data_IF_039610835354
#
_entry.id   IF_039610835354
#
_cell.length_a   1.000
_cell.length_b   1.000
_cell.length_c   1.000
_cell.angle_alpha   90.00
_cell.angle_beta   90.00
_cell.angle_gamma   90.00
#
_symmetry.space_group_name_H-M   'P 1'
#
loop_
_entity.id
_entity.type
_entity.pdbx_description
1 polymer ?
#
# COMPACT_ATOMS: atom_id res chain seq x y z
N UNK A 1 -8.59 13.33 4.75
CA UNK A 1 -9.15 14.14 4.17
C UNK A 1 -8.16 15.16 3.97
N UNK A 2 -8.75 16.17 3.79
CA UNK A 2 -8.33 17.55 3.47
C UNK A 2 -8.24 18.96 4.33
N UNK A 3 -8.86 18.37 5.26
CA UNK A 3 -9.38 19.74 6.43
C UNK A 3 -10.23 19.42 7.19
N UNK A 4 -10.92 20.03 8.18
CA UNK A 4 -12.24 19.93 9.74
C UNK A 4 -13.31 20.01 8.53
N UNK A 5 -13.71 20.74 7.60
CA UNK A 5 -14.75 20.40 6.22
C UNK A 5 -14.85 19.66 5.59
N UNK A 6 -13.94 18.93 5.17
CA UNK A 6 -13.75 17.45 4.28
C UNK A 6 -13.89 16.41 5.45
N UNK A 7 -13.34 16.65 6.26
CA UNK A 7 -13.68 15.34 7.81
C UNK A 7 -14.86 15.37 8.13
N UNK A 8 -15.67 16.56 8.26
CA UNK A 8 -16.93 16.35 8.97
C UNK A 8 -17.64 16.01 7.64
N UNK A 9 -17.71 16.68 6.15
CA UNK A 9 -18.68 15.94 5.09
C UNK A 9 -18.35 14.17 5.02
N UNK A 10 -17.07 13.77 5.31
CA UNK A 10 -16.67 12.59 5.35
C UNK A 10 -17.61 11.79 6.27
N UNK A 11 -17.30 11.73 7.44
CA UNK A 11 -18.29 11.58 8.45
C UNK A 11 -19.46 11.24 8.63
N UNK A 12 -20.29 12.31 8.30
CA UNK A 12 -21.50 12.25 7.55
C UNK A 12 -21.89 11.54 6.68
N UNK A 13 -21.24 10.61 5.83
CA UNK A 13 -21.55 10.10 5.05
C UNK A 13 -21.69 8.44 5.03
N UNK A 14 -20.58 8.08 6.53
CA UNK A 14 -20.52 7.09 7.00
C UNK A 14 -21.72 6.51 7.19
N UNK A 15 -21.99 4.91 6.13
CA UNK A 15 -23.54 4.40 6.80
C UNK A 15 -23.01 3.72 7.67
N UNK A 16 -23.99 3.72 9.00
CA UNK A 16 -23.75 2.86 10.12
C UNK A 16 -24.98 1.75 10.28
N UNK A 17 -26.20 1.54 9.71
CA UNK A 17 -27.04 1.04 9.46
C UNK A 17 -27.85 0.80 8.36
N UNK A 18 -29.08 0.04 8.31
CA UNK A 18 -29.33 -0.25 6.79
C UNK A 18 -30.84 0.07 7.30
N UNK A 19 -31.98 0.87 6.80
CA UNK A 19 -33.43 0.83 7.46
C UNK A 19 -33.89 -0.62 6.78
N UNK A 20 -35.22 -0.18 7.28
CA UNK A 20 -36.46 -1.30 7.04
C UNK A 20 -36.77 -1.55 5.58
N UNK A 21 -36.62 -0.57 4.37
CA UNK A 21 -36.80 -0.77 3.12
C UNK A 21 -35.33 -0.47 2.28
N UNK A 22 -34.35 -1.00 3.25
CA UNK A 22 -33.09 -1.08 2.39
C UNK A 22 -31.89 0.00 2.06
N UNK A 23 -32.70 1.18 2.56
CA UNK A 23 -32.03 2.56 2.59
C UNK A 23 -31.02 3.05 4.25
N UNK A 24 -29.75 3.29 3.19
CA UNK A 24 -28.27 3.39 4.15
C UNK A 24 -29.05 4.61 5.06
N UNK A 25 -29.25 4.07 6.23
CA UNK A 25 -28.64 5.41 7.93
C UNK A 25 -27.37 5.68 7.81
N UNK A 26 -27.20 6.76 7.88
CA UNK A 26 -25.90 7.73 8.12
C UNK A 26 -25.49 8.57 9.57
N UNK A 27 -23.92 8.51 9.47
CA UNK A 27 -23.70 9.46 10.83
C UNK A 27 -24.24 10.63 10.91
N UNK A 28 -24.63 11.26 9.82
CA UNK A 28 -25.61 12.50 9.77
C UNK A 28 -26.74 12.40 10.14
N UNK A 29 -27.87 11.40 9.42
CA UNK A 29 -29.19 10.86 9.96
C UNK A 29 -29.23 10.76 11.45
N UNK A 30 -28.55 9.97 12.41
CA UNK A 30 -28.53 9.67 13.57
C UNK A 30 -27.68 10.81 14.33
N UNK A 31 -27.65 12.27 14.03
CA UNK A 31 -26.83 13.44 14.98
C UNK A 31 -25.61 13.57 15.12
N UNK A 32 -24.86 12.21 14.76
CA UNK A 32 -23.67 11.97 15.44
C UNK A 32 -22.08 12.95 15.01
N UNK A 33 -22.42 13.04 13.53
CA UNK A 33 -21.14 14.49 13.33
C UNK A 33 -20.57 15.29 14.29
N UNK A 34 -21.59 16.29 14.65
CA UNK A 34 -21.03 17.04 15.56
C UNK A 34 -20.18 16.00 16.70
N UNK A 35 -20.58 15.51 17.41
CA UNK A 35 -19.40 14.87 18.30
C UNK A 35 -18.54 14.06 17.68
N UNK A 36 -18.49 13.40 17.01
CA UNK A 36 -17.22 13.09 16.17
C UNK A 36 -15.93 13.84 15.76
N UNK A 37 -16.77 15.36 15.40
CA UNK A 37 -15.53 15.87 14.98
C UNK A 37 -15.07 17.17 16.11
N UNK A 38 -15.80 16.84 17.09
CA UNK A 38 -15.44 17.53 18.92
C UNK A 38 -14.24 16.16 19.21
N UNK A 39 -14.35 14.72 19.27
CA UNK A 39 -13.15 14.16 19.75
C UNK A 39 -12.24 13.90 18.58
N UNK A 40 -12.17 14.36 16.81
CA UNK A 40 -11.46 14.76 16.10
C UNK A 40 -10.37 16.04 15.78
N UNK A 41 -11.15 17.23 16.50
CA UNK A 41 -10.34 17.81 16.45
C UNK A 41 -9.07 18.46 16.57
N UNK A 42 -8.53 17.86 17.46
CA UNK A 42 -7.39 18.30 17.64
C UNK A 42 -6.32 17.14 16.38
N UNK A 43 -6.98 15.95 16.75
CA UNK A 43 -6.64 14.48 16.09
C UNK A 43 -6.06 14.83 14.45
N UNK A 44 -6.69 15.66 14.29
CA UNK A 44 -6.52 16.02 12.51
C UNK A 44 -5.06 17.03 12.44
N UNK A 45 -4.68 16.90 13.48
CA UNK A 45 -3.51 18.01 12.92
C UNK A 45 -2.14 16.93 12.85
N UNK A 46 -1.29 16.95 12.47
CA UNK A 46 -0.23 16.13 12.01
C UNK A 46 0.63 16.04 12.96
N UNK A 47 1.19 15.25 13.76
CA UNK A 47 2.50 15.27 15.10
C UNK A 47 3.71 15.32 13.76
N UNK A 48 4.60 16.50 14.21
CA UNK A 48 6.10 16.60 13.93
C UNK A 48 6.81 16.46 14.69
N UNK A 49 8.23 14.92 14.47
CA UNK A 49 8.75 14.65 14.60
C UNK A 49 10.26 14.54 14.10
N UNK A 50 11.03 14.03 14.64
CA UNK A 50 12.66 14.12 13.91
C UNK A 50 13.02 12.40 13.50
N UNK A 51 13.97 12.51 12.59
CA UNK A 51 14.88 11.22 12.01
C UNK A 51 16.05 11.71 13.53
N UNK A 52 16.62 9.90 13.21
CA UNK A 52 17.94 10.30 14.07
C UNK A 52 19.01 11.32 14.02
N UNK A 53 18.97 11.92 12.35
CA UNK A 53 19.50 12.59 11.93
C UNK A 53 19.10 14.02 11.87
N UNK A 54 18.02 14.61 12.34
CA UNK A 54 17.26 15.78 13.04
C UNK A 54 16.43 16.10 11.66
N UNK A 55 16.20 15.40 10.61
CA UNK A 55 15.15 15.66 9.38
C UNK A 55 13.73 15.95 9.56
N UNK A 56 12.85 16.88 9.72
CA UNK A 56 11.74 16.50 10.37
C UNK A 56 10.94 15.81 9.40
N UNK A 57 9.98 15.06 10.46
CA UNK A 57 9.02 13.77 9.47
C UNK A 57 7.17 14.03 10.75
N UNK A 58 6.54 14.14 9.26
CA UNK A 58 5.23 13.25 10.02
C UNK A 58 4.73 12.34 10.40
N UNK A 59 4.62 11.89 11.65
CA UNK A 59 3.62 10.25 11.83
C UNK A 59 2.42 10.94 12.14
N UNK A 60 1.44 10.61 11.70
CA UNK A 60 -0.02 10.90 11.83
C UNK A 60 -0.99 9.92 10.84
N UNK A 61 -2.12 9.50 11.37
CA UNK A 61 -2.67 7.73 11.00
C UNK A 61 -2.17 6.85 10.51
N UNK A 62 -2.99 6.02 10.75
CA UNK A 62 -2.12 4.57 10.14
C UNK A 62 -3.79 3.48 9.95
N UNK A 63 -4.01 3.57 9.05
CA UNK A 63 -4.75 2.90 8.47
C UNK A 63 -4.19 1.19 8.43
N UNK A 64 -4.93 0.13 8.17
CA UNK A 64 -4.69 -0.97 7.64
C UNK A 64 -4.79 -1.11 5.99
N UNK A 65 -3.55 -1.22 5.64
CA UNK A 65 -3.23 -1.91 4.44
C UNK A 65 -3.92 -2.80 3.74
N UNK A 66 -4.66 -3.39 4.41
CA UNK A 66 -5.61 -4.72 3.38
C UNK A 66 -7.13 -3.92 3.36
N UNK A 67 -8.11 -4.11 4.50
CA UNK A 67 -9.41 -3.25 4.20
C UNK A 67 -9.25 -1.70 4.10
N UNK A 68 -8.30 -1.15 4.39
CA UNK A 68 -8.31 0.54 3.97
C UNK A 68 -7.14 0.54 3.11
N UNK A 69 -6.48 1.48 2.76
CA UNK A 69 -5.43 2.07 1.97
C UNK A 69 -3.78 2.11 2.45
N UNK A 70 -3.89 1.72 3.61
CA UNK A 70 -2.59 1.49 4.11
C UNK A 70 -1.56 3.07 4.07
N UNK A 71 -1.66 4.42 4.02
CA UNK A 71 -0.95 5.19 4.19
C UNK A 71 -1.22 6.33 5.01
N UNK A 72 -0.44 6.76 5.31
CA UNK A 72 -0.52 8.28 6.18
C UNK A 72 -1.55 9.46 5.67
N UNK A 73 -1.71 10.71 6.59
CA UNK A 73 -2.86 11.41 6.35
C UNK A 73 -2.90 12.36 4.85
N UNK A 74 -3.82 12.86 4.01
CA UNK A 74 -3.43 13.73 3.07
C UNK A 74 -3.31 15.11 3.80
N UNK A 75 -3.11 15.27 4.59
CA UNK A 75 -3.19 16.90 5.84
C UNK A 75 -2.30 16.57 6.11
N UNK A 76 -1.12 15.78 6.24
CA UNK A 76 0.45 15.87 6.62
C UNK A 76 1.18 15.97 5.30
N UNK A 77 0.52 14.57 3.93
CA UNK A 77 1.25 15.27 2.87
C UNK A 77 1.69 16.68 2.48
N UNK A 78 0.36 17.63 2.23
CA UNK A 78 -0.53 18.43 2.07
C UNK A 78 0.57 19.78 2.43
N UNK A 79 0.67 19.65 4.03
CA UNK A 79 1.68 20.09 4.76
C UNK A 79 3.24 20.23 4.55
N UNK A 80 3.70 19.08 4.16
CA UNK A 80 5.13 18.32 3.98
C UNK A 80 5.53 19.25 2.77
N UNK A 81 4.42 18.68 1.53
CA UNK A 81 4.54 19.43 0.41
C UNK A 81 4.92 21.25 0.80
N UNK A 82 4.11 21.94 1.09
CA UNK A 82 4.41 23.50 1.33
C UNK A 82 5.84 23.85 2.48
N UNK A 83 6.15 22.86 2.71
CA UNK A 83 7.32 23.41 3.48
C UNK A 83 8.56 22.43 3.04
N UNK A 84 8.74 21.72 2.25
CA UNK A 84 9.84 20.63 1.66
C UNK A 84 9.80 20.49 0.39
N UNK A 85 11.06 20.66 -0.96
CA UNK A 85 11.22 20.74 -2.00
C UNK A 85 11.08 19.00 -2.04
N UNK A 86 11.25 17.95 -1.43
CA UNK A 86 11.02 16.88 -1.65
C UNK A 86 10.39 15.74 -0.28
N UNK A 87 9.15 15.51 -0.28
CA UNK A 87 8.49 14.26 0.17
C UNK A 87 8.24 12.73 -0.12
N UNK A 88 9.19 12.34 0.96
CA UNK A 88 8.93 10.51 0.98
C UNK A 88 7.58 10.57 2.12
N UNK A 89 7.43 9.71 1.30
CA UNK A 89 6.34 8.91 1.89
C UNK A 89 6.20 7.65 1.35
N UNK A 90 5.02 6.46 2.55
CA UNK A 90 4.83 5.05 2.43
C UNK A 90 3.49 4.45 2.10
N UNK A 91 3.66 3.82 1.92
CA UNK A 91 2.32 2.94 1.55
C UNK A 91 1.98 1.25 2.31
N UNK A 92 1.38 0.68 3.74
CA UNK A 92 1.75 -0.66 3.80
C UNK A 92 1.58 -1.62 2.25
N UNK A 93 2.70 -3.04 2.47
CA UNK A 93 2.32 -3.88 1.74
C UNK A 93 3.16 -3.69 1.00
N UNK A 94 3.15 -4.59 -0.16
CA UNK A 94 3.88 -4.25 -1.52
C UNK A 94 3.13 -3.72 -2.55
N UNK A 95 4.00 -2.96 -3.79
CA UNK A 95 3.10 -2.44 -4.51
C UNK A 95 1.84 -2.82 -5.37
N UNK A 96 1.60 -4.01 -5.23
CA UNK A 96 0.46 -4.22 -5.64
C UNK A 96 -0.78 -4.34 -4.51
N UNK A 97 -0.16 -3.67 -3.62
CA UNK A 97 -1.47 -3.15 -2.34
C UNK A 97 -1.07 -1.99 -2.24
N UNK A 98 -0.37 -1.40 -1.02
CA UNK A 98 -0.02 0.04 -0.58
C UNK A 98 0.06 0.90 -2.28
N UNK A 99 1.10 0.84 -2.55
CA UNK A 99 1.05 1.29 -3.90
C UNK A 99 0.09 1.53 -5.08
N UNK A 100 -1.00 0.48 -5.12
CA UNK A 100 -2.02 0.82 -6.15
C UNK A 100 -3.01 1.71 -5.45
N UNK A 101 -3.50 1.40 -4.25
CA UNK A 101 -4.13 2.15 -3.27
C UNK A 101 -3.87 3.46 -2.84
N UNK A 102 -2.80 3.60 -3.15
CA UNK A 102 -1.83 4.92 -2.55
C UNK A 102 -2.53 5.66 -3.98
N UNK A 103 -2.35 5.21 -5.10
CA UNK A 103 -2.57 5.66 -6.65
C UNK A 103 -4.02 6.06 -6.47
N UNK A 104 -5.02 4.71 -6.54
CA UNK A 104 -6.52 4.70 -6.80
C UNK A 104 -7.14 5.85 -5.98
N UNK A 105 -6.82 5.67 -4.98
CA UNK A 105 -7.75 5.56 -3.66
C UNK A 105 -6.81 7.63 -3.24
N UNK A 106 -5.71 7.87 -2.68
CA UNK A 106 -5.05 8.60 -1.75
C UNK A 106 -4.95 10.10 -3.01
N UNK A 107 -3.87 9.49 -4.02
CA UNK A 107 -3.90 10.54 -4.83
C UNK A 107 -4.91 10.96 -5.97
N UNK A 108 -6.00 10.15 -6.04
CA UNK A 108 -7.01 10.00 -6.85
C UNK A 108 -7.95 11.52 -5.80
N UNK A 109 -7.95 11.35 -4.63
CA UNK A 109 -8.99 11.89 -3.82
C UNK A 109 -8.44 13.17 -3.17
N UNK A 110 -6.80 13.53 -2.95
CA UNK A 110 -6.47 14.37 -2.51
C UNK A 110 -5.87 14.90 -3.70
N UNK A 111 -5.81 14.80 -5.32
CA UNK A 111 -5.67 15.32 -5.93
C UNK A 111 -4.24 15.41 -6.27
N UNK A 112 -3.22 15.33 -5.38
CA UNK A 112 -1.87 14.92 -5.27
C UNK A 112 -1.26 13.98 -6.27
N UNK A 113 0.09 14.11 -6.96
CA UNK A 113 0.20 13.16 -7.67
C UNK A 113 2.08 13.18 -7.44
N UNK A 114 2.43 11.72 -7.12
CA UNK A 114 3.98 11.51 -6.87
C UNK A 114 4.93 11.58 -8.24
N UNK A 115 5.99 12.06 -7.95
CA UNK A 115 7.02 12.50 -8.64
C UNK A 115 7.82 11.20 -9.40
N UNK A 116 7.93 10.28 -8.13
CA UNK A 116 8.63 8.62 -8.90
C UNK A 116 8.00 8.03 -7.69
N UNK A 117 8.30 6.92 -7.80
CA UNK A 117 8.46 5.51 -6.76
C UNK A 117 9.73 4.86 -6.73
N UNK A 118 9.57 4.55 -5.40
CA UNK A 118 10.55 3.41 -4.89
C UNK A 118 10.47 2.49 -4.55
N UNK A 119 10.90 1.47 -5.04
CA UNK A 119 10.78 -0.21 -4.56
C UNK A 119 11.78 -0.49 -4.02
N UNK A 120 11.46 -0.84 -2.69
CA UNK A 120 12.44 -2.00 -1.95
C UNK A 120 12.56 -3.32 -2.05
N UNK A 121 13.88 -3.97 -1.76
CA UNK A 121 13.76 -5.06 -2.10
C UNK A 121 15.03 -5.78 -1.31
N UNK A 122 15.32 -7.14 -0.80
CA UNK A 122 16.47 -7.83 -0.73
C UNK A 122 16.64 -9.00 -0.79
N UNK A 123 18.05 -9.01 -1.40
CA UNK A 123 18.63 -10.69 -1.96
C UNK A 123 17.57 -11.60 -1.04
N UNK A 124 17.90 -11.64 -0.42
CA UNK A 124 16.79 -12.31 0.84
C UNK A 124 15.45 -12.87 0.32
N UNK A 125 14.58 -11.72 0.49
CA UNK A 125 13.39 -11.76 -0.15
C UNK A 125 13.61 -12.44 -1.89
N UNK A 126 14.43 -11.52 -2.63
CA UNK A 126 14.42 -12.75 -3.64
C UNK A 126 14.22 -14.15 -4.02
N UNK A 127 15.25 -14.58 -3.25
CA UNK A 127 15.92 -15.66 -2.94
C UNK A 127 14.42 -16.69 -2.41
N UNK A 128 13.63 -16.24 -1.61
CA UNK A 128 12.61 -16.71 -1.06
C UNK A 128 11.38 -16.98 -1.81
N UNK A 129 11.40 -15.96 -2.61
CA UNK A 129 10.20 -16.02 -3.60
C UNK A 129 10.91 -17.05 -4.81
N UNK A 130 12.40 -16.99 -4.82
CA UNK A 130 13.09 -18.14 -5.80
C UNK A 130 12.82 -19.37 -5.20
N UNK A 131 12.04 -19.88 -3.97
CA UNK A 131 12.11 -20.88 -3.35
C UNK A 131 12.61 -21.53 -2.51
N UNK A 132 13.48 -20.67 -2.25
CA UNK A 132 14.88 -20.70 -0.72
C UNK A 132 13.80 -20.72 0.88
N UNK A 133 14.11 -21.55 1.76
CA UNK A 133 13.74 -21.87 3.20
C UNK A 133 14.41 -20.49 3.71
N UNK A 134 13.46 -20.27 4.88
CA UNK A 134 13.95 -19.20 5.86
C UNK A 134 14.94 -19.19 6.10
N UNK A 135 15.36 -20.74 6.90
CA UNK A 135 16.76 -20.92 7.13
C UNK A 135 17.92 -20.70 6.50
N UNK A 136 17.71 -20.78 5.07
CA UNK A 136 19.00 -21.30 4.54
C UNK A 136 19.27 -19.97 3.54
N UNK A 137 18.30 -18.93 3.56
CA UNK A 137 18.60 -17.74 3.22
C UNK A 137 20.12 -16.57 3.04
N UNK A 138 20.97 -17.16 3.89
CA UNK A 138 22.43 -16.66 4.64
C UNK A 138 23.43 -17.49 3.18
N UNK A 139 23.10 -18.38 3.05
CA UNK A 139 23.59 -18.70 1.77
C UNK A 139 23.60 -18.35 0.48
N UNK A 140 24.52 -18.33 -0.32
CA UNK A 140 24.48 -17.51 -1.61
C UNK A 140 24.03 -18.28 -2.76
N UNK A 141 23.11 -17.91 -3.36
CA UNK A 141 22.20 -18.40 -4.33
C UNK A 141 21.58 -17.71 -5.47
N UNK A 142 22.55 -17.15 -6.90
CA UNK A 142 22.54 -16.19 -7.18
C UNK A 142 21.48 -16.66 -8.52
N UNK A 143 20.79 -18.02 -8.63
CA UNK A 143 20.01 -18.89 -9.85
C UNK A 143 18.41 -18.07 -8.59
N UNK A 144 18.41 -18.55 -7.75
CA UNK A 144 17.23 -18.12 -7.01
C UNK A 144 16.72 -16.62 -6.61
N UNK A 145 17.94 -16.04 -6.91
CA UNK A 145 17.68 -14.73 -6.70
C UNK A 145 16.91 -14.35 -7.66
N UNK A 146 17.78 -14.61 -9.41
CA UNK A 146 17.16 -14.60 -10.61
C UNK A 146 15.66 -15.34 -10.77
N UNK A 147 15.54 -16.16 -9.95
CA UNK A 147 14.00 -16.85 -10.59
C UNK A 147 13.14 -15.34 -9.42
N UNK A 148 13.47 -15.45 -8.34
CA UNK A 148 12.65 -14.37 -7.41
C UNK A 148 12.05 -13.36 -7.99
N UNK A 149 13.49 -12.76 -8.90
CA UNK A 149 13.41 -11.40 -9.60
C UNK A 149 12.04 -11.41 -10.49
N UNK A 150 11.55 -12.31 -10.71
CA UNK A 150 9.96 -12.56 -11.36
C UNK A 150 9.06 -11.12 -10.81
N UNK A 151 8.85 -11.60 -9.42
CA UNK A 151 8.15 -10.68 -8.18
C UNK A 151 8.70 -9.46 -8.23
N UNK A 152 9.96 -8.83 -8.82
CA UNK A 152 10.14 -7.70 -8.32
C UNK A 152 9.97 -6.73 -9.82
N UNK A 153 9.91 -7.39 -10.71
CA UNK A 153 10.10 -7.19 -12.37
C UNK A 153 8.53 -6.87 -12.62
N UNK A 154 7.76 -7.85 -11.78
CA UNK A 154 6.01 -7.59 -12.15
C UNK A 154 5.78 -6.22 -11.85
N UNK A 155 6.15 -6.07 -10.15
CA UNK A 155 6.40 -4.81 -9.63
C UNK A 155 6.75 -3.69 -10.36
N UNK A 156 8.00 -3.62 -10.86
CA UNK A 156 8.27 -2.71 -11.54
C UNK A 156 7.71 -2.49 -13.04
N UNK A 157 6.98 -3.40 -13.44
CA UNK A 157 5.72 -3.44 -14.51
C UNK A 157 4.72 -2.63 -13.92
N UNK A 158 3.95 -3.07 -12.69
CA UNK A 158 2.82 -2.25 -12.05
C UNK A 158 2.82 -0.80 -11.65
N UNK A 159 4.19 -0.40 -11.50
CA UNK A 159 4.56 1.20 -10.99
C UNK A 159 4.51 1.45 -12.78
N UNK A 160 5.16 1.14 -13.70
CA UNK A 160 5.09 1.85 -14.67
C UNK A 160 3.75 1.64 -15.44
N UNK A 161 3.28 1.05 -15.59
CA UNK A 161 1.43 1.06 -15.71
C UNK A 161 0.95 1.82 -15.38
N UNK A 162 1.16 2.44 -14.10
CA UNK A 162 0.54 3.74 -13.66
C UNK A 162 1.37 5.10 -13.87
N UNK A 163 2.10 4.86 -14.93
CA UNK A 163 2.66 6.41 -15.56
C UNK A 163 4.01 7.04 -14.73
N UNK A 164 4.35 6.00 -13.55
CA UNK A 164 5.44 6.73 -13.08
C UNK A 164 6.69 6.11 -13.11
N UNK A 165 7.74 6.75 -12.88
CA UNK A 165 9.12 5.97 -13.09
C UNK A 165 9.63 5.86 -11.60
N UNK A 166 10.33 4.78 -11.80
CA UNK A 166 10.24 3.52 -10.57
C UNK A 166 12.09 3.10 -10.38
N UNK A 167 12.90 3.94 -9.09
CA UNK A 167 13.83 3.59 -8.36
C UNK A 167 14.23 1.85 -7.85
N UNK A 168 15.05 1.04 -7.83
CA UNK A 168 14.71 -0.13 -7.22
C UNK A 168 15.75 0.21 -5.66
N UNK A 169 15.50 0.19 -4.59
CA UNK A 169 16.23 0.23 -3.93
C UNK A 169 16.48 -1.35 -3.29
N UNK A 170 18.00 -1.38 -3.07
CA UNK A 170 17.94 -2.91 -2.63
C UNK A 170 18.81 -2.75 -0.98
N UNK A 171 17.98 -2.91 -0.01
CA UNK A 171 18.58 -2.98 0.82
C UNK A 171 19.77 -4.03 1.28
N UNK A 172 20.74 -3.65 1.57
CA UNK A 172 21.77 -4.90 1.33
C UNK A 172 22.04 -5.02 2.89
N UNK A 173 22.44 -6.52 3.22
CA UNK A 173 22.64 -7.38 4.22
C UNK A 173 24.19 -7.85 4.23
N UNK A 174 24.66 -8.40 5.39
CA UNK A 174 26.04 -8.84 5.33
C UNK A 174 26.42 -9.82 4.64
N UNK A 175 25.16 -10.95 4.51
CA UNK A 175 25.40 -12.16 4.09
C UNK A 175 25.37 -11.84 2.22
N UNK A 176 24.97 -11.11 1.75
CA UNK A 176 24.17 -11.05 0.42
C UNK A 176 26.05 -10.65 -0.43
N UNK A 177 26.33 -11.57 -1.57
CA UNK A 177 26.69 -11.06 -2.03
C UNK A 177 27.23 -10.61 -3.49
N UNK A 178 28.16 -9.75 -4.11
CA UNK A 178 28.41 -9.23 -4.75
C UNK A 178 27.56 -9.54 -6.00
N UNK A 179 27.16 -10.60 -6.36
CA UNK A 179 27.02 -11.13 -7.71
C UNK A 179 25.33 -11.32 -7.72
N UNK A 180 24.49 -11.55 -6.28
CA UNK A 180 23.52 -11.46 -6.21
C UNK A 180 22.71 -10.15 -6.47
N UNK A 181 23.60 -9.57 -6.00
CA UNK A 181 22.74 -7.81 -5.83
C UNK A 181 22.86 -7.61 -7.16
N UNK A 182 23.99 -7.67 -8.14
CA UNK A 182 24.01 -7.50 -9.62
C UNK A 182 22.95 -8.17 -10.27
N UNK A 183 22.90 -9.33 -9.60
CA UNK A 183 21.86 -10.28 -10.68
C UNK A 183 20.19 -9.07 -10.36
N UNK A 184 20.32 -9.22 -9.36
CA UNK A 184 18.46 -8.28 -8.84
C UNK A 184 18.78 -6.93 -9.76
N UNK A 185 19.96 -6.41 -9.66
CA UNK A 185 20.20 -5.20 -10.01
C UNK A 185 19.63 -5.10 -12.23
N UNK A 186 20.60 -6.33 -12.50
CA UNK A 186 20.08 -6.39 -14.00
C UNK A 186 18.34 -6.60 -13.91
N UNK A 187 17.96 -7.60 -13.09
CA UNK A 187 16.95 -7.96 -13.52
C UNK A 187 15.38 -6.67 -12.91
N UNK A 188 15.92 -5.76 -12.52
CA UNK A 188 15.07 -4.59 -11.97
C UNK A 188 15.47 -3.46 -13.52
N UNK A 189 16.55 -3.09 -14.14
CA UNK A 189 16.89 -2.33 -15.00
C UNK A 189 16.01 -2.89 -16.43
N UNK A 190 15.86 -4.26 -16.36
CA UNK A 190 15.50 -5.17 -17.33
C UNK A 190 13.82 -5.20 -17.94
N UNK A 191 13.77 -4.88 -16.10
CA UNK A 191 12.06 -4.96 -16.39
C UNK A 191 11.85 -3.37 -16.59
N UNK A 192 12.45 -2.26 -16.60
CA UNK A 192 12.78 -1.03 -16.92
C UNK A 192 12.57 0.56 -15.92
N UNK A 193 13.25 -0.36 -14.54
CA UNK A 193 13.64 0.95 -13.35
C UNK A 193 14.69 2.19 -14.02
N UNK A 194 14.40 2.95 -14.16
CA UNK A 194 15.02 3.79 -14.16
C UNK A 194 16.97 3.94 -13.53
N UNK A 195 16.48 3.38 -12.28
CA UNK A 195 18.21 3.13 -11.65
C UNK A 195 17.68 1.64 -10.79
N UNK A 196 18.36 1.37 -10.08
CA UNK A 196 18.51 -0.11 -9.21
C UNK A 196 19.69 0.39 -8.44
N UNK A 197 19.56 0.96 -6.82
CA UNK A 197 20.50 0.96 -6.28
C UNK A 197 21.14 0.09 -4.87
N UNK A 198 22.03 -0.63 -4.81
CA UNK A 198 22.38 -0.73 -3.20
C UNK A 198 22.12 -0.01 -2.40
N UNK A 199 21.64 0.17 -1.36
CA UNK A 199 21.78 1.20 -0.11
C UNK A 199 21.70 0.06 1.39
N UNK A 200 22.82 0.79 1.81
CA UNK A 200 22.91 0.90 3.49
C UNK A 200 22.86 1.17 4.40
N UNK A 201 21.68 2.08 4.21
CA UNK A 201 21.46 3.32 4.98
C UNK A 201 20.59 3.12 6.52
N UNK A 202 20.62 1.47 6.72
CA UNK A 202 20.13 0.86 8.11
C UNK A 202 21.68 0.67 9.03
N UNK A 203 22.84 0.43 8.02
CA UNK A 203 24.43 0.53 9.01
C UNK A 203 24.95 1.94 8.69
N UNK A 204 24.84 2.56 7.93
CA UNK A 204 25.30 3.72 7.68
C UNK A 204 24.49 5.53 7.12
N UNK A 205 23.53 4.84 7.85
CA UNK A 205 22.11 6.05 8.25
C UNK A 205 22.47 6.97 6.38
N UNK A 206 21.70 8.45 6.91
CA UNK A 206 22.04 8.63 5.26
C UNK A 206 22.99 8.99 4.46
N UNK A 207 24.29 8.59 4.72
CA UNK A 207 26.00 8.74 4.25
C UNK A 207 25.19 7.40 3.55
N UNK A 208 24.69 6.05 3.73
CA UNK A 208 24.52 4.59 2.85
C UNK A 208 23.67 4.69 2.07
N UNK A 209 22.80 6.30 1.78
CA UNK A 209 21.26 6.17 0.99
C UNK A 209 21.44 7.48 0.43
N UNK A 210 23.10 8.25 0.03
CA UNK A 210 22.69 9.32 -1.23
C UNK A 210 22.58 8.61 -2.05
N UNK A 211 23.33 7.67 -2.70
CA UNK A 211 23.57 7.14 -4.02
C UNK A 211 21.90 6.75 -4.35
N UNK A 212 20.58 6.80 -3.46
CA UNK A 212 19.44 6.08 -3.80
C UNK A 212 18.64 7.56 -3.50
N UNK A 213 19.40 8.50 -3.06
CA UNK A 213 18.67 9.68 -2.79
C UNK A 213 18.80 10.54 -4.47
N UNK A 214 19.97 10.57 -4.50
CA UNK A 214 20.09 11.19 -5.94
C UNK A 214 19.34 10.33 -7.17
N UNK A 215 19.32 9.24 -7.61
CA UNK A 215 18.78 8.59 -8.09
C UNK A 215 17.65 8.65 -8.22
N UNK A 216 16.96 9.33 -7.01
CA UNK A 216 15.90 9.83 -7.21
C UNK A 216 15.07 11.04 -7.79
N UNK A 217 16.16 12.01 -6.72
CA UNK A 217 16.14 13.24 -7.70
C UNK A 217 16.16 13.59 -9.16
N UNK A 218 17.16 12.07 -9.52
CA UNK A 218 17.40 12.45 -11.06
C UNK A 218 16.11 11.68 -11.50
N UNK A 219 15.54 10.75 -11.34
CA UNK A 219 13.88 10.32 -11.68
C UNK A 219 13.10 11.11 -11.71
N UNK A 220 13.23 12.18 -10.63
CA UNK A 220 11.90 13.13 -10.21
C UNK A 220 11.80 14.12 -11.04
N UNK A 221 12.85 14.17 -12.25
CA UNK A 221 12.48 15.58 -12.86
C UNK A 221 11.44 15.51 -13.60
N UNK A 222 10.76 16.87 -13.79
CA UNK A 222 10.06 16.92 -14.83
C UNK A 222 9.77 16.42 -15.85
N UNK A 223 8.78 15.92 -16.22
CA UNK A 223 8.80 15.16 -17.60
C UNK A 223 6.63 14.69 -18.03
N UNK A 224 6.37 14.65 -18.73
CA UNK A 224 5.25 13.85 -19.36
C UNK A 224 4.42 13.99 -18.20
N UNK A 225 2.92 14.00 -18.29
CA UNK A 225 1.57 14.08 -17.79
C UNK A 225 1.91 12.59 -16.71
N UNK A 226 2.64 12.21 -15.36
CA UNK A 226 2.63 11.30 -14.51
C UNK A 226 1.36 10.86 -13.66
N UNK A 227 1.38 9.46 -13.17
CA UNK A 227 0.12 8.97 -12.53
C UNK A 227 -0.76 9.26 -12.83
N UNK A 228 -1.42 7.95 -14.10
CA UNK A 228 -2.43 7.49 -14.64
C UNK A 228 -3.06 6.64 -13.71
N UNK A 229 -4.06 6.28 -13.92
CA UNK A 229 -5.33 5.65 -13.25
C UNK A 229 -5.31 4.06 -14.58
N UNK A 230 -5.46 3.11 -13.33
CA UNK A 230 -5.97 1.76 -14.08
C UNK A 230 -7.48 1.67 -14.78
N UNK A 231 -8.28 2.26 -14.23
CA UNK A 231 -9.79 2.43 -14.43
C UNK A 231 -10.36 3.59 -14.23
N UNK A 232 -10.80 4.13 -14.62
CA UNK A 232 -11.69 5.10 -14.92
C UNK A 232 -13.17 5.50 -13.17
N UNK A 233 -13.50 6.29 -12.94
CA UNK A 233 -14.49 5.86 -11.47
C UNK A 233 -16.07 5.59 -12.00
N UNK A 234 -16.37 5.93 -13.26
CA UNK A 234 -17.75 5.62 -14.02
C UNK A 234 -17.87 4.18 -14.36
N UNK A 235 -16.87 3.61 -14.65
CA UNK A 235 -16.42 1.92 -14.54
C UNK A 235 -17.23 1.61 -13.96
N UNK A 236 -17.85 0.02 -13.91
CA UNK A 236 -18.84 -0.89 -13.26
C UNK A 236 -17.91 -1.40 -12.51
N UNK A 237 -18.02 -1.49 -11.43
CA UNK A 237 -16.98 -1.85 -10.17
C UNK A 237 -17.22 -2.78 -10.38
N UNK A 238 -17.31 -4.00 -11.09
CA UNK A 238 -16.46 -5.79 -11.57
C UNK A 238 -15.90 -5.25 -12.30
N UNK A 239 -16.09 -4.39 -13.22
CA UNK A 239 -14.76 -4.04 -14.26
C UNK A 239 -13.40 -3.71 -13.71
N UNK A 240 -13.74 -2.65 -12.74
CA UNK A 240 -12.53 -1.65 -11.64
C UNK A 240 -11.98 -3.42 -11.00
N UNK A 241 -12.67 -4.05 -10.64
CA UNK A 241 -11.77 -5.63 -9.68
C UNK A 241 -11.06 -6.20 -11.38
N UNK A 242 -11.61 -6.35 -12.03
CA UNK A 242 -11.26 -6.98 -13.26
C UNK A 242 -10.15 -6.38 -14.02
N UNK A 243 -9.77 -5.69 -13.92
CA UNK A 243 -8.97 -4.81 -14.34
C UNK A 243 -7.59 -4.82 -13.35
N UNK A 244 -7.98 -4.22 -12.08
CA UNK A 244 -6.52 -4.72 -11.09
C UNK A 244 -6.16 -6.15 -11.27
N UNK A 245 -7.03 -7.05 -10.95
CA UNK A 245 -6.54 -8.84 -10.55
C UNK A 245 -6.13 -9.16 -12.17
N UNK A 246 -6.33 -8.47 -13.39
CA UNK A 246 -5.34 -9.14 -14.65
C UNK A 246 -4.00 -8.07 -14.55
N UNK A 247 -4.24 -6.75 -14.09
CA UNK A 247 -3.31 -5.97 -14.39
C UNK A 247 -2.22 -6.03 -13.09
N UNK A 248 -2.61 -5.80 -12.16
CA UNK A 248 -1.86 -5.67 -10.74
C UNK A 248 -1.71 -6.79 -10.28
N UNK A 249 -3.28 -8.14 -10.28
CA UNK A 249 -2.53 -9.32 -9.65
C UNK A 249 -1.61 -10.60 -11.07
N UNK A 250 -2.19 -10.21 -12.24
CA UNK A 250 -1.60 -11.41 -12.69
C UNK A 250 -2.88 -12.78 -13.04
N UNK A 251 -3.69 -12.46 -12.72
CA UNK A 251 -4.95 -13.21 -12.40
C UNK A 251 -5.40 -13.90 -13.85
N UNK A 252 -6.07 -14.80 -14.76
CA UNK A 252 -6.47 -14.88 -15.63
C UNK A 252 -8.20 -14.75 -15.83
N UNK A 253 -9.00 -14.74 -14.75
CA UNK A 253 -9.63 -14.34 -14.21
C UNK A 253 -10.46 -14.10 -12.97
N UNK A 254 -11.45 -13.37 -12.75
CA UNK A 254 -11.90 -13.32 -11.46
C UNK A 254 -13.16 -14.00 -11.05
N UNK A 255 -13.77 -14.95 -10.15
CA UNK A 255 -14.60 -15.39 -9.59
C UNK A 255 -15.15 -14.81 -8.49
N UNK A 256 -16.43 -14.81 -8.62
CA UNK A 256 -17.71 -13.93 -7.41
C UNK A 256 -18.10 -15.39 -6.71
N UNK A 257 -17.91 -15.09 -5.11
CA UNK A 257 -18.79 -15.74 -4.70
C UNK A 257 -20.58 -15.10 -4.88
N UNK A 258 -21.49 -15.76 -4.84
CA UNK A 258 -22.97 -15.57 -4.64
C UNK A 258 -23.55 -14.37 -3.89
N UNK A 259 -22.72 -14.57 -2.38
CA UNK A 259 -22.89 -12.80 -1.72
C UNK A 259 -22.64 -12.05 -2.13
N UNK A 260 -20.82 -11.99 -3.02
CA UNK A 260 -20.33 -10.99 -3.37
C UNK A 260 -20.88 -10.07 -4.34
N UNK A 261 -21.50 -11.01 -5.13
CA UNK A 261 -22.19 -10.97 -6.37
C UNK A 261 -23.29 -9.66 -6.38
N UNK A 262 -23.92 -10.15 -5.43
CA UNK A 262 -25.31 -10.00 -5.01
C UNK A 262 -25.31 -8.37 -4.01
N UNK A 263 -24.16 -8.36 -3.47
CA UNK A 263 -23.93 -7.22 -2.17
C UNK A 263 -23.28 -5.80 -3.47
N UNK A 264 -22.15 -6.58 -4.45
CA UNK A 264 -22.05 -5.13 -5.30
C UNK A 264 -23.05 -4.65 -5.83
N UNK A 265 -23.90 -5.77 -6.62
CA UNK A 265 -24.99 -5.12 -7.44
C UNK A 265 -26.18 -4.34 -6.75
N UNK A 266 -26.01 -4.41 -5.31
CA UNK A 266 -26.63 -3.37 -4.28
C UNK A 266 -25.66 -2.06 -4.15
N UNK A 267 -24.27 -2.15 -3.98
CA UNK A 267 -23.69 -0.76 -3.57
C UNK A 267 -23.68 0.08 -5.21
N UNK A 268 -23.92 -0.86 -6.66
CA UNK A 268 -24.24 0.10 -7.79
C UNK A 268 -25.65 0.51 -7.52
N UNK A 269 -27.10 -0.10 -7.43
CA UNK A 269 -28.06 0.68 -7.11
C UNK A 269 -27.99 1.66 -6.43
N UNK A 270 -27.36 1.36 -5.04
CA UNK A 270 -27.50 2.65 -3.67
C UNK A 270 -26.41 3.89 -4.24
N UNK A 271 -26.04 3.64 -5.35
CA UNK A 271 -25.47 5.15 -6.08
C UNK A 271 -23.63 5.07 -5.65
N UNK A 272 -23.32 3.86 -5.35
CA UNK A 272 -21.82 3.66 -4.63
C UNK A 272 -21.04 3.39 -6.02
N UNK A 273 -21.53 3.15 -7.04
CA UNK A 273 -20.94 2.55 -8.23
C UNK A 273 -19.42 3.47 -8.46
N UNK A 274 -19.79 4.47 -8.70
CA UNK A 274 -18.70 5.44 -8.55
C UNK A 274 -17.52 5.71 -7.49
N UNK A 275 -17.62 4.51 -6.85
CA UNK A 275 -16.63 4.80 -6.26
C UNK A 275 -15.04 4.08 -6.60
N UNK A 276 -13.61 4.03 -5.95
CA UNK A 276 -12.75 3.34 -5.89
C UNK A 276 -12.65 2.10 -5.17
N UNK A 277 -11.73 1.01 -5.97
CA UNK A 277 -11.96 -0.21 -4.98
C UNK A 277 -10.60 -0.26 -4.06
N UNK A 278 -11.00 -0.68 -2.98
CA UNK A 278 -9.45 -0.99 -1.95
C UNK A 278 -9.47 -2.58 -2.38
N UNK A 279 -8.92 -3.37 -2.88
CA UNK A 279 -8.60 -5.02 -2.51
C UNK A 279 -7.98 -5.36 -1.52
N UNK A 280 -8.91 -6.13 -0.82
CA UNK A 280 -8.47 -6.33 0.56
C UNK A 280 -8.11 -7.92 0.26
N UNK A 281 -6.42 -8.59 0.04
CA UNK A 281 -6.35 -9.95 -0.02
C UNK A 281 -5.23 -10.03 0.87
N UNK A 282 -4.14 -10.85 0.65
CA UNK A 282 -2.89 -11.79 1.65
C UNK A 282 -1.82 -10.61 0.93
N UNK A 283 -0.98 -10.11 2.02
CA UNK A 283 0.47 -9.23 1.42
C UNK A 283 1.60 -10.25 1.17
N UNK A 284 1.30 -11.16 1.08
CA UNK A 284 1.90 -12.49 1.13
C UNK A 284 2.30 -13.26 -0.57
N UNK A 285 1.45 -12.99 -1.16
CA UNK A 285 1.19 -13.29 -2.47
C UNK A 285 1.05 -12.00 -3.54
N UNK A 286 1.51 -11.80 -4.82
CA UNK A 286 0.56 -11.23 -5.66
C UNK A 286 -1.15 -11.61 -5.62
N UNK A 287 -1.09 -13.04 -5.35
CA UNK A 287 -2.05 -13.68 -5.45
C UNK A 287 -3.12 -13.67 -4.91
N UNK A 288 -4.59 -13.96 -4.15
CA UNK A 288 -5.23 -14.33 -3.09
C UNK A 288 -4.81 -15.32 -2.06
N UNK A 289 -3.74 -16.35 -2.50
CA UNK A 289 -3.32 -17.20 -2.40
C UNK A 289 -2.11 -16.68 -1.67
N UNK A 290 -1.68 -16.69 -0.30
CA UNK A 290 -0.09 -16.93 0.19
C UNK A 290 0.54 -17.78 0.17
N UNK A 291 0.33 -18.82 -0.14
CA UNK A 291 1.29 -20.26 -0.81
C UNK A 291 1.87 -20.12 -1.92
N UNK A 292 1.09 -19.47 -2.82
CA UNK A 292 1.65 -18.84 -4.52
C UNK A 292 2.32 -17.93 -4.29
N UNK A 293 3.87 -18.17 -3.97
CA UNK A 293 4.83 -17.57 -4.26
C UNK A 293 5.65 -16.88 -5.29
N UNK A 294 6.39 -15.55 -5.52
CA UNK A 294 6.93 -15.07 -6.66
C UNK A 294 5.31 -14.34 -7.74
N UNK A 295 5.65 -14.78 -8.66
CA UNK A 295 4.78 -14.27 -9.93
C UNK A 295 4.20 -15.35 -10.13
N UNK A 296 2.88 -15.66 -9.55
CA UNK A 296 1.61 -16.80 -10.00
C UNK A 296 1.04 -16.19 -11.63
N UNK A 297 1.01 -17.43 -12.19
CA UNK A 297 0.22 -17.33 -13.28
C UNK A 297 -1.09 -18.17 -13.68
N UNK A 298 -1.64 -18.21 -14.58
CA UNK A 298 -3.14 -19.29 -14.38
C UNK A 298 -3.84 -19.54 -13.79
N UNK A 299 -4.04 -18.52 -13.07
CA UNK A 299 -5.11 -18.62 -11.69
C UNK A 299 -6.38 -18.09 -11.71
N UNK A 300 -7.19 -18.13 -11.02
CA UNK A 300 -8.66 -17.81 -10.83
C UNK A 300 -8.63 -16.74 -9.63
N UNK A 301 -8.88 -15.35 -9.43
CA UNK A 301 -8.84 -14.39 -7.82
C UNK A 301 -10.09 -14.47 -7.66
N UNK A 302 -10.27 -15.23 -6.66
CA UNK A 302 -11.42 -15.34 -5.71
C UNK A 302 -11.93 -14.36 -4.67
N UNK A 303 -12.88 -13.78 -4.95
CA UNK A 303 -13.38 -12.83 -4.36
C UNK A 303 -14.77 -13.36 -3.28
N UNK A 304 -14.64 -13.56 -2.39
CA UNK A 304 -15.39 -14.19 -1.03
C UNK A 304 -16.92 -13.20 -0.46
N UNK A 305 -16.37 -11.94 -0.02
CA UNK A 305 -17.72 -10.67 0.21
C UNK A 305 -17.08 -9.53 -0.45
N UNK A 306 -17.93 -8.59 -0.52
CA UNK A 306 -17.78 -7.65 -0.64
C UNK A 306 -18.24 -6.28 0.05
N UNK A 307 -17.41 -5.08 0.39
CA UNK A 307 -17.82 -4.02 1.84
C UNK A 307 -17.61 -2.53 1.21
N UNK A 308 -18.34 -1.55 1.46
CA UNK A 308 -18.32 -0.71 1.15
C UNK A 308 -17.87 0.31 2.59
N UNK A 309 -16.95 1.37 2.64
CA UNK A 309 -16.25 2.91 3.73
C UNK A 309 -16.85 3.89 2.76
N UNK A 310 -18.40 4.17 2.91
CA UNK A 310 -19.08 5.24 2.61
C UNK A 310 -18.11 6.44 3.10
N UNK A 311 -17.80 6.85 4.30
CA UNK A 311 -17.48 7.94 4.70
C UNK A 311 -15.91 8.04 3.62
N UNK A 312 -14.94 6.78 4.23
CA UNK A 312 -13.70 6.94 3.72
C UNK A 312 -13.71 7.25 1.91
N UNK A 313 -14.94 6.53 0.79
CA UNK A 313 -15.07 6.69 0.24
C UNK A 313 -14.91 5.55 -1.43
N UNK A 314 -14.87 4.70 -1.02
CA UNK A 314 -14.58 3.40 -1.46
C UNK A 314 -14.94 1.88 -1.18
N UNK A 315 -14.91 1.13 -1.72
CA UNK A 315 -15.66 -0.24 -2.33
C UNK A 315 -14.75 -0.89 -1.96
N UNK A 316 -14.52 -1.97 -1.24
CA UNK A 316 -13.49 -3.20 -0.60
C UNK A 316 -13.51 -4.45 -0.70
N UNK A 317 -13.73 -5.12 -1.88
CA UNK A 317 -13.88 -6.32 -2.33
C UNK A 317 -12.59 -7.26 -1.37
N UNK A 318 -13.65 -8.13 -0.95
CA UNK A 318 -12.39 -9.38 -0.16
C UNK A 318 -12.10 -10.51 -0.89
N UNK A 319 -10.88 -10.72 -1.18
CA UNK A 319 -10.32 -11.96 -2.07
C UNK A 319 -9.87 -13.36 -0.92
N UNK A 320 -9.75 -14.47 -0.91
CA UNK A 320 -9.30 -15.41 -0.22
C UNK A 320 -9.58 -15.08 1.15
N UNK A 321 -9.52 -15.82 1.96
CA UNK A 321 -9.62 -15.86 3.68
C UNK A 321 -8.68 -14.99 3.94
N UNK A 322 -8.70 -13.43 4.34
CA UNK A 322 -8.33 -12.19 4.79
C UNK A 322 -8.97 -12.55 6.53
N UNK A 323 -8.36 -12.28 7.60
CA UNK A 323 -8.48 -11.98 8.88
C UNK A 323 -8.11 -10.07 9.04
N UNK A 324 -9.45 -9.42 9.27
CA UNK A 324 -9.61 -8.26 9.40
C UNK A 324 -9.28 -8.08 10.77
N UNK A 325 -9.04 -8.80 11.97
CA UNK A 325 -9.03 -8.54 13.29
C UNK A 325 -7.88 -9.72 13.48
N UNK A 326 -6.41 -9.23 13.84
CA UNK A 326 -5.19 -10.36 14.32
C UNK A 326 -5.67 -10.71 15.55
N UNK A 327 -5.24 -11.89 15.90
CA UNK A 327 -5.34 -12.22 17.54
C UNK A 327 -3.64 -11.85 18.36
N UNK A 328 -3.66 -12.15 19.67
CA UNK A 328 -2.48 -12.22 19.85
C UNK A 328 -1.57 -13.64 19.75
N UNK A 329 0.10 -13.61 19.78
CA UNK A 329 0.76 -14.95 19.54
C UNK A 329 0.06 -15.79 21.08
N UNK A 330 0.58 -16.59 21.37
CA UNK A 330 0.63 -17.94 22.25
C UNK A 330 1.56 -17.30 23.74
N UNK A 331 2.19 -16.13 23.21
CA UNK A 331 3.27 -15.42 24.43
C UNK A 331 3.18 -13.88 23.57
N UNK A 332 2.69 -13.10 24.38
CA UNK A 332 2.26 -11.51 24.09
C UNK A 332 3.66 -11.47 24.67
N UNK A 333 3.88 -10.36 23.87
CA UNK A 333 4.95 -9.18 24.80
C UNK A 333 4.90 -8.54 26.20
N UNK A 334 5.16 -9.08 27.42
CA UNK A 334 5.10 -8.48 28.42
C UNK A 334 6.14 -7.38 28.59
N UNK A 335 5.36 -6.04 28.70
CA UNK A 335 6.12 -4.55 29.13
C UNK A 335 5.93 -4.71 30.53
N UNK A 336 7.26 -4.09 30.66
CA UNK A 336 7.67 -3.88 32.23
C UNK A 336 8.21 -2.39 31.89
N UNK A 337 8.49 -2.28 33.58
CA UNK A 337 9.17 -0.67 33.93
C UNK A 337 10.52 -0.70 34.59
N UNK A 338 11.70 -0.62 34.65
CA UNK A 338 12.51 -0.65 35.57
C UNK A 338 12.46 0.74 36.83
N UNK A 339 13.74 0.03 37.85
CA UNK A 339 13.53 1.29 38.53
C UNK A 339 13.66 3.01 38.34
N UNK A 340 13.97 3.07 37.19
CA UNK A 340 14.52 4.63 36.55
C UNK A 340 13.50 4.79 36.08
N UNK A 341 12.40 4.16 35.38
CA UNK A 341 11.30 4.80 34.96
C UNK A 341 11.25 4.44 33.16
N UNK A 342 11.95 3.59 32.99
CA UNK A 342 12.24 3.18 31.69
C UNK A 342 11.44 2.29 31.32
N UNK A 343 10.35 1.82 30.29
CA UNK A 343 9.31 0.94 29.90
C UNK A 343 10.72 0.10 29.11
N UNK A 344 10.40 -1.41 29.46
CA UNK A 344 11.26 -2.74 29.05
C UNK A 344 10.86 -3.98 28.37
N UNK A 345 10.95 -4.35 27.15
CA UNK A 345 9.89 -5.17 26.56
C UNK A 345 9.17 -4.43 25.35
N UNK A 346 9.40 -3.10 25.31
CA UNK A 346 8.79 -1.89 23.71
C UNK A 346 9.25 -2.77 22.08
#
# INVERSE_FOLDING_TARGET
SSGLDDLRARLGRITVATGSGGARVTAEDVGAVGSLMALLRHAILPNMVQTTEGQPSFVHTGPFGNIAHGCSSVVADRLALGYADYVVTEAGFGADLGFEKFMHIKCRTSGLRPSAAVLVGTVRAMKHHGGVGIKDLDYPDPLSVRIGCANLQHLVGVVRKLGLPVVVAINHFPSDTPEETVVMQDAAIEAGAAAAVVCSGFEDGGEGAVELAEAVVRTSEPGPPRARWLYPLDAPLREKVRVLAETVYGASDVRWSAQASRQLDRFEEQGLGGMPICMAKTPLSISHDPSLKNRPTNYTFEISDVRASTGAGFVYPIAGNIVTMPGLPGTPRALDVDSKGNITGL
#
